data_IF_991367514210
#
_entry.id   IF_991367514210
#
_cell.length_a   1.000
_cell.length_b   1.000
_cell.length_c   1.000
_cell.angle_alpha   90.00
_cell.angle_beta   90.00
_cell.angle_gamma   90.00
#
_symmetry.space_group_name_H-M   'P 1'
#
loop_
_entity.id
_entity.type
_entity.pdbx_description
1 polymer ?
#
# COMPACT_ATOMS: atom_id res chain seq x y z
N UNK A 1 2.92 -3.37 14.15
CA UNK A 1 2.73 -4.32 13.16
C UNK A 1 3.37 -4.09 11.73
N UNK A 2 3.88 -4.81 11.51
CA UNK A 2 4.87 -4.77 10.15
C UNK A 2 4.73 -5.17 8.84
N UNK A 3 4.43 -4.21 7.94
CA UNK A 3 4.13 -4.84 6.36
C UNK A 3 4.85 -4.54 5.52
N UNK A 4 4.94 -4.98 4.34
CA UNK A 4 5.47 -4.70 2.93
C UNK A 4 4.53 -3.73 2.24
N UNK A 5 4.71 -2.63 1.84
CA UNK A 5 3.72 -2.09 1.06
C UNK A 5 4.79 -2.16 -0.51
N UNK A 6 4.22 -2.75 -1.86
CA UNK A 6 4.52 -2.08 -3.00
C UNK A 6 4.10 -1.12 -3.17
N UNK A 7 4.50 0.10 -3.84
CA UNK A 7 4.02 1.01 -4.67
C UNK A 7 4.65 0.56 -6.06
N UNK A 8 4.04 0.51 -7.11
CA UNK A 8 4.66 0.52 -8.72
C UNK A 8 5.38 -0.76 -8.79
N UNK A 9 6.85 -0.45 -8.31
CA UNK A 9 7.94 -1.17 -8.57
C UNK A 9 8.84 -0.76 -7.24
N UNK A 10 8.57 -0.35 -6.40
CA UNK A 10 9.53 0.67 -5.20
C UNK A 10 8.43 -0.54 -3.97
N UNK A 11 9.78 -1.28 -3.25
CA UNK A 11 9.06 -2.14 -2.03
C UNK A 11 9.50 -1.08 -1.09
N UNK A 12 8.57 -0.84 0.10
CA UNK A 12 8.83 0.24 1.33
C UNK A 12 7.87 -0.91 2.43
N UNK A 13 8.91 -0.99 3.73
CA UNK A 13 8.94 -2.21 4.68
C UNK A 13 8.81 -0.43 5.99
N UNK A 14 7.46 -0.90 6.63
CA UNK A 14 6.45 -0.03 7.27
C UNK A 14 6.18 -0.83 8.12
N UNK A 15 6.76 -0.27 9.59
CA UNK A 15 6.30 -0.94 11.18
C UNK A 15 5.33 -0.04 11.83
N UNK A 16 3.90 -0.34 11.61
CA UNK A 16 3.34 0.55 12.32
C UNK A 16 2.94 0.48 13.80
N UNK A 17 2.97 1.06 14.66
CA UNK A 17 3.05 1.17 16.12
C UNK A 17 1.46 2.43 16.68
N UNK A 18 0.50 1.85 17.35
CA UNK A 18 -0.43 2.91 17.67
C UNK A 18 -0.33 3.00 19.00
N UNK A 19 0.05 4.05 19.60
CA UNK A 19 0.31 4.29 20.93
C UNK A 19 -0.21 5.84 21.24
N UNK A 20 -0.96 6.26 22.19
CA UNK A 20 -1.36 7.29 22.87
C UNK A 20 -2.52 7.99 21.53
N UNK A 21 -3.26 7.39 21.67
CA UNK A 21 -4.22 7.97 19.63
C UNK A 21 -3.63 7.96 18.90
N UNK A 22 -2.23 8.01 18.68
CA UNK A 22 -1.65 8.63 17.43
C UNK A 22 -0.81 6.69 16.82
N UNK A 23 -1.06 6.82 15.29
CA UNK A 23 -0.06 5.93 14.48
C UNK A 23 1.38 6.38 14.55
N UNK A 24 2.30 5.79 15.14
CA UNK A 24 3.77 5.88 14.66
C UNK A 24 4.09 5.03 13.40
N UNK A 25 4.49 5.48 12.41
CA UNK A 25 5.09 4.29 11.23
C UNK A 25 6.37 4.78 10.74
N UNK A 26 7.49 3.68 11.12
CA UNK A 26 8.65 3.89 10.91
C UNK A 26 8.27 2.86 9.47
N UNK A 27 9.35 4.42 8.18
CA UNK A 27 9.35 4.07 6.86
C UNK A 27 10.32 3.84 6.53
N UNK A 28 11.47 2.67 6.34
CA UNK A 28 12.56 2.48 5.70
C UNK A 28 13.18 2.85 6.80
N UNK A 29 13.30 3.07 8.53
CA UNK A 29 13.94 3.44 9.40
C UNK A 29 13.93 4.97 9.91
N UNK A 30 13.45 5.54 9.09
CA UNK A 30 12.32 6.68 9.91
C UNK A 30 11.66 6.71 10.15
N UNK A 31 10.97 7.71 11.37
CA UNK A 31 9.90 7.50 11.79
C UNK A 31 9.24 8.42 11.76
N UNK A 32 7.75 8.69 11.06
CA UNK A 32 6.70 9.62 10.74
C UNK A 32 5.36 9.25 11.91
N UNK A 33 5.13 9.96 12.36
CA UNK A 33 3.95 10.53 13.11
C UNK A 33 2.57 10.77 12.17
N UNK A 34 1.99 10.04 12.33
CA UNK A 34 0.48 9.45 11.38
C UNK A 34 -1.08 10.06 12.08
N UNK A 35 -1.23 11.02 12.37
CA UNK A 35 -2.71 11.56 12.64
C UNK A 35 -4.12 11.15 11.42
N UNK A 36 -4.63 9.97 11.82
CA UNK A 36 -5.75 9.77 11.12
C UNK A 36 -7.32 10.09 11.44
N UNK A 37 -7.92 10.78 10.45
CA UNK A 37 -9.26 10.96 10.42
C UNK A 37 -9.71 10.46 9.39
N UNK A 38 -11.06 9.50 9.68
CA UNK A 38 -11.66 9.24 8.75
C UNK A 38 -13.03 9.49 8.48
N UNK A 39 -13.21 10.02 7.51
CA UNK A 39 -14.14 11.25 6.96
C UNK A 39 -15.56 10.33 6.19
N UNK A 40 -15.31 9.18 5.93
CA UNK A 40 -16.24 8.14 5.14
C UNK A 40 -15.78 7.02 4.90
N UNK A 41 -16.25 6.09 4.07
CA UNK A 41 -16.19 4.57 4.45
C UNK A 41 -14.74 4.55 3.43
N UNK A 42 -14.46 5.06 2.59
CA UNK A 42 -13.25 4.65 1.75
C UNK A 42 -12.47 6.09 1.82
N UNK A 43 -12.90 7.41 2.15
CA UNK A 43 -12.09 8.57 2.24
C UNK A 43 -11.66 9.23 4.25
N UNK A 44 -10.20 9.03 3.73
CA UNK A 44 -9.60 9.74 5.00
C UNK A 44 -8.57 10.86 4.96
N UNK A 45 -8.33 11.77 5.93
CA UNK A 45 -7.53 12.87 6.26
C UNK A 45 -6.48 12.35 6.72
N UNK A 46 -5.17 12.05 6.42
CA UNK A 46 -4.29 12.20 6.86
C UNK A 46 -3.06 13.25 7.09
N UNK A 47 -2.55 13.61 8.86
CA UNK A 47 -1.66 14.47 8.65
C UNK A 47 -0.54 14.11 9.01
N UNK A 48 1.06 13.76 8.46
CA UNK A 48 1.96 13.52 8.11
C UNK A 48 3.06 14.52 8.33
N UNK A 49 3.84 14.45 9.44
CA UNK A 49 5.00 15.79 9.29
C UNK A 49 4.37 17.27 9.03
N UNK A 50 3.00 16.98 9.69
CA UNK A 50 2.20 18.42 9.78
C UNK A 50 1.54 18.69 8.35
N UNK A 51 1.66 17.92 7.39
CA UNK A 51 1.16 17.96 5.68
C UNK A 51 -0.07 16.81 5.79
N UNK A 52 -1.01 17.85 5.39
CA UNK A 52 -2.30 16.90 5.62
C UNK A 52 -2.65 16.49 4.34
N UNK A 53 -3.19 15.53 4.01
CA UNK A 53 -3.24 14.55 2.81
C UNK A 53 -4.74 14.28 2.84
N UNK A 54 -5.36 14.41 1.63
CA UNK A 54 -6.96 13.63 1.51
C UNK A 54 -6.50 12.29 0.91
N UNK A 55 -6.92 11.18 1.36
CA UNK A 55 -6.53 9.77 0.58
C UNK A 55 -8.09 9.34 0.55
N UNK A 56 -8.34 8.96 -0.22
CA UNK A 56 -9.14 7.94 -0.79
C UNK A 56 -8.88 6.36 -0.87
N UNK A 57 -9.23 5.26 -0.18
CA UNK A 57 -8.80 4.40 -0.59
C UNK A 57 -10.03 3.17 -0.95
N UNK A 58 -9.52 2.42 -2.14
CA UNK A 58 -10.98 1.44 -2.76
C UNK A 58 -10.23 0.02 -2.94
N UNK A 59 -10.95 -0.67 -2.66
CA UNK A 59 -10.42 -2.03 -2.03
C UNK A 59 -10.74 -2.66 -3.50
N UNK A 60 -10.34 -3.30 -4.65
CA UNK A 60 -10.65 -3.77 -5.96
C UNK A 60 -11.27 -5.06 -5.46
N UNK A 61 -12.27 -5.87 -4.16
CA UNK A 61 -12.27 -6.92 -4.08
C UNK A 61 -11.37 -7.76 -3.69
N UNK A 62 -11.54 -8.94 -3.19
CA UNK A 62 -10.33 -9.95 -2.94
C UNK A 62 -8.99 -9.95 -3.33
N UNK A 63 -8.73 -9.31 -3.98
CA UNK A 63 -7.29 -8.93 -4.14
C UNK A 63 -6.26 -8.14 -3.19
N UNK A 64 -5.25 -8.40 -3.31
CA UNK A 64 -4.68 -7.81 -2.21
C UNK A 64 -3.71 -6.66 -3.02
N UNK A 65 -4.64 -5.53 -3.78
CA UNK A 65 -4.21 -4.63 -4.86
C UNK A 65 -5.03 -3.73 -4.10
N UNK A 66 -5.00 -2.33 -3.49
CA UNK A 66 -5.23 -1.29 -3.30
C UNK A 66 -4.94 0.10 -4.36
N UNK A 67 -6.40 -0.22 -4.98
CA UNK A 67 -5.93 1.49 -5.33
C UNK A 67 -6.42 2.79 -4.37
N UNK A 68 -5.13 3.69 -4.02
CA UNK A 68 -4.96 4.98 -3.56
C UNK A 68 -5.04 6.45 -3.99
N UNK A 69 -5.82 6.81 -4.40
CA UNK A 69 -6.19 8.23 -4.49
C UNK A 69 -5.34 9.36 -3.85
N UNK A 70 -4.71 9.82 -4.25
CA UNK A 70 -4.01 11.27 -2.84
C UNK A 70 -3.49 12.09 -3.95
N UNK A 71 -3.46 13.23 -4.15
CA UNK A 71 -3.30 14.77 -4.41
C UNK A 71 -4.08 14.16 -5.79
N UNK A 72 -5.02 13.69 -5.79
CA UNK A 72 -5.19 14.22 -7.90
C UNK A 72 -4.94 12.61 -8.44
N UNK A 73 -3.49 11.87 -7.49
CA UNK A 73 -3.19 10.49 -8.43
C UNK A 73 -3.62 9.26 -8.25
N UNK A 74 -3.78 8.22 -8.87
CA UNK A 74 -4.14 6.87 -8.32
C UNK A 74 -2.97 6.41 -8.41
N UNK A 75 -2.59 5.39 -7.46
CA UNK A 75 -1.60 4.86 -7.13
C UNK A 75 -2.07 3.30 -6.29
N UNK A 76 -1.61 2.56 -7.30
CA UNK A 76 -1.87 1.18 -6.65
C UNK A 76 -0.87 0.80 -5.85
N UNK A 77 -1.63 0.06 -4.92
CA UNK A 77 -0.46 -0.11 -4.11
C UNK A 77 -1.28 -1.71 -3.01
N UNK A 78 0.36 -2.39 -3.06
CA UNK A 78 0.13 -3.86 -2.76
C UNK A 78 0.66 -4.32 -1.01
N UNK A 79 -0.52 -4.27 -0.19
CA UNK A 79 -0.07 -4.54 0.74
C UNK A 79 0.04 -6.07 1.38
N UNK A 80 1.14 -6.48 1.78
CA UNK A 80 1.49 -7.84 2.07
C UNK A 80 2.04 -7.82 3.88
N UNK A 81 1.63 -8.58 4.37
CA UNK A 81 1.65 -8.85 5.95
C UNK A 81 3.31 -9.59 5.93
N UNK A 82 4.13 -9.20 6.60
CA UNK A 82 5.68 -9.16 6.59
C UNK A 82 5.77 -10.54 6.92
N UNK A 83 4.84 -11.37 7.85
CA UNK A 83 5.30 -13.20 7.67
C UNK A 83 4.91 -13.71 6.68
N UNK A 84 3.68 -13.23 5.52
CA UNK A 84 3.24 -14.01 4.93
C UNK A 84 3.85 -13.77 3.57
N UNK A 85 4.67 -12.22 3.09
CA UNK A 85 5.94 -12.13 2.26
C UNK A 85 6.79 -12.59 2.43
N UNK A 86 7.84 -13.03 3.54
CA UNK A 86 8.54 -14.26 4.18
C UNK A 86 8.22 -15.37 3.76
N UNK A 87 7.33 -16.03 3.92
CA UNK A 87 6.76 -17.20 3.27
C UNK A 87 6.32 -17.62 1.82
N UNK A 88 6.40 -16.36 1.29
CA UNK A 88 6.17 -16.49 -0.10
C UNK A 88 7.33 -16.40 -0.99
N UNK A 89 8.36 -15.51 -0.26
CA UNK A 89 9.69 -15.21 -0.81
C UNK A 89 11.05 -16.67 -0.45
N UNK A 90 10.34 -17.59 0.71
CA UNK A 90 10.71 -18.69 0.67
C UNK A 90 10.08 -19.76 0.28
N UNK A 91 8.99 -19.56 -0.34
CA UNK A 91 8.43 -20.76 -1.19
C UNK A 91 9.01 -20.62 -2.97
N UNK A 92 9.80 -19.61 -3.17
CA UNK A 92 9.78 -19.01 -4.45
C UNK A 92 8.71 -18.74 -5.52
N UNK A 93 7.25 -18.47 -4.71
CA UNK A 93 6.88 -17.24 -5.66
C UNK A 93 7.17 -16.07 -5.77
N UNK A 94 8.05 -15.83 -6.25
CA UNK A 94 8.09 -14.54 -7.01
C UNK A 94 7.28 -13.76 -7.56
N UNK A 95 6.61 -13.14 -6.93
CA UNK A 95 5.40 -12.29 -8.05
C UNK A 95 5.77 -11.85 -9.14
N UNK A 96 5.97 -12.51 -10.21
CA UNK A 96 6.67 -12.00 -11.27
C UNK A 96 4.73 -12.33 -11.99
N UNK A 97 3.83 -11.83 -12.12
CA UNK A 97 3.18 -11.28 -13.33
C UNK A 97 3.99 -10.11 -14.07
N UNK A 98 4.94 -10.64 -14.74
CA UNK A 98 5.44 -10.69 -16.00
C UNK A 98 4.07 -10.48 -16.89
N UNK A 99 2.84 -9.45 -17.12
CA UNK A 99 1.77 -9.55 -18.36
C UNK A 99 2.86 -9.09 -19.24
N UNK A 100 3.21 -10.18 -20.06
CA UNK A 100 3.39 -10.64 -21.30
C UNK A 100 2.73 -9.51 -22.20
N UNK A 101 3.06 -8.63 -22.83
CA UNK A 101 2.37 -7.00 -23.52
C UNK A 101 2.38 -7.91 -25.01
N UNK A 102 1.70 -9.16 -25.00
CA UNK A 102 1.44 -9.53 -26.30
C UNK A 102 0.10 -9.50 -26.87
N UNK A 103 -0.64 -8.40 -27.21
CA UNK A 103 -1.39 -7.97 -28.09
C UNK A 103 -1.37 -9.11 -29.03
N UNK A 104 -2.23 -10.57 -28.87
CA UNK A 104 -2.60 -11.19 -30.10
C UNK A 104 -3.96 -10.27 -30.94
N UNK A 105 -3.59 -9.75 -31.81
CA UNK A 105 -4.54 -9.25 -32.83
C UNK A 105 -5.28 -10.35 -33.01
N UNK A 106 -7.18 -10.37 -32.44
CA UNK A 106 -7.99 -11.49 -33.47
C UNK A 106 -7.67 -11.61 -34.93
N UNK A 107 -7.95 -12.22 -35.25
CA UNK A 107 -7.67 -12.07 -37.11
C UNK A 107 -8.97 -12.35 -37.44
N UNK A 108 -9.19 -12.35 -38.38
CA UNK A 108 -11.31 -11.81 -38.92
C UNK A 108 -11.52 -13.61 -38.81
#
# INVERSE_FOLDING_TARGET
>A
MRYFVKIENKEFDIDIKYKSEKYYATINGKEVVIDSHKLGESRSIMLINNLSFEVDVRSNGYDRSKSVFVLGQEISVEIENYNLAQLKKKAGMSSSAKMDLTLKAPMP
#
